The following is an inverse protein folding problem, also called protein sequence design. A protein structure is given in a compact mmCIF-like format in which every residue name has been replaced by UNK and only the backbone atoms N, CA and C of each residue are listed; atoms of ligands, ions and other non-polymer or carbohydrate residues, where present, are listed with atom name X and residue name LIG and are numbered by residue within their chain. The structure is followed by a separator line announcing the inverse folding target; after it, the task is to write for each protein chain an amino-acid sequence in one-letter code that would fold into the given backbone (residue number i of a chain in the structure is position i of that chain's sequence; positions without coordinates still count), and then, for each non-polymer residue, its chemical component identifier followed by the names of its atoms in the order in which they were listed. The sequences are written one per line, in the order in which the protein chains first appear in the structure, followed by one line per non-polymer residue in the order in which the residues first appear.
data_IF_246939036778
#
_entry.id   IF_246939036778
#
_cell.length_a   1.000
_cell.length_b   1.000
_cell.length_c   1.000
_cell.angle_alpha   90.00
_cell.angle_beta   90.00
_cell.angle_gamma   90.00
#
_symmetry.space_group_name_H-M   'P 1'
#
loop_
_entity.id
_entity.type
_entity.pdbx_description
1 polymer ?
#
# COMPACT_ATOMS: atom_id res chain seq x y z
N UNK A 1 -41.31 45.40 -1.84
CA UNK A 1 -41.46 45.41 -3.74
C UNK A 1 -40.06 44.98 -3.78
N UNK A 2 -40.05 43.50 -4.57
CA UNK A 2 -39.10 42.68 -5.24
C UNK A 2 -38.15 43.56 -6.23
N UNK A 3 -36.78 43.45 -6.18
CA UNK A 3 -36.10 43.54 -7.08
C UNK A 3 -35.46 42.09 -7.06
N UNK A 4 -35.68 41.56 -8.39
CA UNK A 4 -35.31 40.47 -9.00
C UNK A 4 -34.21 40.69 -9.62
N UNK A 5 -32.87 39.95 -9.19
CA UNK A 5 -32.04 39.85 -9.38
C UNK A 5 -31.51 38.38 -10.29
N UNK A 6 -32.24 38.45 -11.85
CA UNK A 6 -31.88 37.17 -12.83
C UNK A 6 -30.34 37.02 -12.51
N UNK A 7 -30.72 35.66 -12.39
CA UNK A 7 -29.13 34.94 -12.12
C UNK A 7 -29.23 33.79 -12.97
N UNK A 8 -28.65 34.30 -14.52
CA UNK A 8 -28.38 33.50 -15.87
C UNK A 8 -27.83 32.56 -15.17
N UNK A 9 -28.03 31.13 -15.45
CA UNK A 9 -27.92 29.88 -14.80
C UNK A 9 -26.76 29.37 -16.52
N UNK A 10 -25.35 29.97 -16.76
CA UNK A 10 -24.94 29.36 -17.62
C UNK A 10 -24.46 27.98 -17.64
N UNK A 11 -24.90 26.68 -18.05
CA UNK A 11 -24.81 26.04 -18.28
C UNK A 11 -23.73 25.46 -19.12
N UNK A 12 -22.75 25.38 -18.76
CA UNK A 12 -21.49 24.48 -19.18
C UNK A 12 -21.44 23.37 -19.58
N UNK A 13 -21.61 22.86 -20.45
CA UNK A 13 -21.47 21.04 -20.20
C UNK A 13 -20.35 20.54 -20.07
N UNK A 14 -20.80 19.30 -19.73
CA UNK A 14 -19.99 18.57 -18.37
C UNK A 14 -19.99 17.40 -19.93
N UNK A 15 -19.00 17.66 -20.84
CA UNK A 15 -18.17 16.66 -21.60
C UNK A 15 -16.59 16.29 -20.56
N UNK A 16 -16.73 15.38 -19.65
CA UNK A 16 -15.63 14.23 -20.16
C UNK A 16 -14.24 14.42 -19.28
N UNK A 17 -13.97 14.70 -18.36
CA UNK A 17 -12.72 15.56 -17.48
C UNK A 17 -12.11 14.62 -16.70
N UNK A 18 -12.94 13.23 -16.46
CA UNK A 18 -12.49 12.41 -15.30
C UNK A 18 -11.58 10.97 -15.76
N UNK A 19 -11.06 10.81 -16.77
CA UNK A 19 -10.08 10.01 -16.87
C UNK A 19 -9.09 10.26 -18.13
N UNK A 20 -7.95 11.31 -17.46
CA UNK A 20 -6.86 11.28 -18.10
C UNK A 20 -5.72 11.15 -17.08
N UNK A 21 -5.22 9.56 -17.20
CA UNK A 21 -4.06 8.82 -16.79
C UNK A 21 -2.79 9.62 -18.19
N UNK A 22 -2.14 9.91 -17.74
CA UNK A 22 -0.70 10.67 -18.61
C UNK A 22 -1.47 10.92 -19.76
N UNK A 23 -2.13 12.27 -20.23
CA UNK A 23 -2.39 12.44 -21.68
C UNK A 23 -0.77 12.96 -21.66
N UNK A 24 -0.08 12.14 -22.70
CA UNK A 24 1.37 12.36 -23.51
C UNK A 24 0.90 13.34 -24.56
N UNK A 25 0.86 14.46 -23.84
CA UNK A 25 1.03 15.69 -25.60
C UNK A 25 2.32 15.80 -26.07
N UNK A 26 2.81 14.52 -27.05
CA UNK A 26 3.80 14.76 -27.49
C UNK A 26 2.71 14.30 -29.18
N UNK A 27 2.56 15.24 -30.22
CA UNK A 27 2.92 15.44 -31.54
C UNK A 27 4.60 15.40 -31.68
N UNK A 28 5.30 14.56 -31.35
CA UNK A 28 6.42 15.02 -31.24
C UNK A 28 7.23 13.52 -32.27
N UNK A 29 8.12 14.10 -33.08
CA UNK A 29 9.11 13.41 -33.52
C UNK A 29 9.69 12.03 -32.68
N UNK A 30 9.35 10.36 -32.82
CA UNK A 30 10.12 9.16 -32.32
C UNK A 30 10.97 9.55 -32.21
N UNK A 31 12.15 9.82 -32.84
CA UNK A 31 13.46 9.83 -33.25
C UNK A 31 14.27 11.07 -32.24
N UNK A 32 13.04 12.21 -32.13
CA UNK A 32 14.11 13.10 -30.86
C UNK A 32 13.51 12.79 -29.59
N UNK A 33 12.08 12.33 -29.17
CA UNK A 33 11.73 11.84 -27.61
C UNK A 33 12.77 10.71 -27.46
N UNK A 34 13.34 9.47 -28.62
CA UNK A 34 14.40 8.61 -28.07
C UNK A 34 15.61 9.39 -27.79
N UNK A 35 15.85 9.98 -28.58
CA UNK A 35 17.37 11.43 -28.28
C UNK A 35 17.33 12.06 -27.05
N UNK A 36 16.33 12.41 -26.66
CA UNK A 36 15.96 12.84 -25.35
C UNK A 36 16.04 12.07 -24.02
N UNK A 37 15.39 10.85 -24.10
CA UNK A 37 15.83 9.70 -23.12
C UNK A 37 17.16 9.19 -22.80
N UNK A 38 17.59 9.19 -24.17
CA UNK A 38 18.93 8.84 -23.79
C UNK A 38 19.91 9.80 -23.17
N UNK A 39 19.89 10.59 -23.48
CA UNK A 39 20.62 11.71 -23.19
C UNK A 39 20.42 12.13 -21.35
N UNK A 40 18.65 11.74 -21.38
CA UNK A 40 18.33 11.95 -19.80
C UNK A 40 18.97 11.07 -19.13
N UNK A 41 19.19 9.35 -19.41
CA UNK A 41 19.85 8.19 -18.82
C UNK A 41 21.30 8.57 -18.98
N UNK A 42 21.75 8.95 -19.77
CA UNK A 42 23.16 9.13 -19.18
C UNK A 42 23.62 10.67 -18.17
N UNK A 43 22.43 11.56 -17.97
CA UNK A 43 22.79 12.72 -16.71
C UNK A 43 22.02 11.65 -15.75
N UNK A 44 21.30 10.91 -15.60
CA UNK A 44 20.66 10.25 -14.69
C UNK A 44 21.28 10.02 -13.18
N UNK A 45 22.67 9.99 -13.27
CA UNK A 45 23.28 9.76 -11.75
C UNK A 45 23.69 11.13 -11.49
N UNK A 46 24.10 12.02 -12.27
CA UNK A 46 24.25 13.71 -12.10
C UNK A 46 23.11 14.05 -11.20
N UNK A 47 22.20 14.06 -11.35
CA UNK A 47 20.92 14.63 -11.35
C UNK A 47 20.32 13.96 -10.32
N UNK A 48 20.70 12.71 -10.09
CA UNK A 48 20.36 11.86 -8.54
C UNK A 48 21.40 12.66 -7.46
N UNK A 49 22.67 12.68 -8.07
CA UNK A 49 23.61 12.95 -6.91
C UNK A 49 23.52 14.72 -6.39
N UNK A 50 22.95 15.88 -7.73
CA UNK A 50 22.56 16.73 -7.35
C UNK A 50 21.24 17.00 -6.84
N UNK A 51 20.55 16.25 -6.41
CA UNK A 51 18.97 16.62 -5.93
C UNK A 51 19.77 15.69 -4.31
N UNK A 52 20.06 14.50 -4.50
CA UNK A 52 21.29 14.55 -3.03
C UNK A 52 22.24 14.73 -2.08
N UNK A 53 22.90 15.59 -2.95
CA UNK A 53 23.52 16.91 -2.39
C UNK A 53 22.63 17.94 -1.71
N UNK A 54 21.45 18.63 -2.64
CA UNK A 54 20.41 19.37 -1.87
C UNK A 54 19.48 18.84 -0.88
N UNK A 55 19.24 17.59 -0.59
CA UNK A 55 18.73 16.88 0.25
C UNK A 55 19.22 16.99 1.37
N UNK A 56 20.73 16.63 1.77
CA UNK A 56 21.31 16.72 2.71
C UNK A 56 21.55 18.07 3.15
N UNK A 57 21.92 18.77 2.45
CA UNK A 57 22.27 20.15 2.66
C UNK A 57 21.18 20.64 3.43
N UNK A 58 19.73 20.55 3.20
CA UNK A 58 18.93 21.22 3.67
C UNK A 58 18.03 21.00 4.47
N UNK A 59 18.26 19.43 5.44
CA UNK A 59 17.23 18.42 5.94
C UNK A 59 17.64 18.66 6.87
N UNK A 60 17.21 18.06 8.35
CA UNK A 60 18.07 17.54 9.27
C UNK A 60 17.38 16.26 10.11
N UNK A 61 18.00 15.55 10.81
CA UNK A 61 17.51 14.48 10.96
C UNK A 61 16.21 14.32 11.55
N UNK A 62 15.82 15.27 12.48
CA UNK A 62 14.34 15.35 12.50
C UNK A 62 13.11 15.39 11.55
N UNK A 63 13.55 15.82 10.28
CA UNK A 63 13.07 15.99 9.09
C UNK A 63 12.72 14.85 8.65
N UNK A 64 12.99 13.54 9.38
CA UNK A 64 13.33 12.26 9.10
C UNK A 64 12.29 11.14 9.47
N UNK A 65 10.97 10.40 9.00
CA UNK A 65 10.63 9.45 9.87
C UNK A 65 10.31 8.28 9.16
N UNK A 66 11.17 7.45 10.04
CA UNK A 66 11.15 5.98 9.30
C UNK A 66 9.87 5.22 9.65
N UNK A 67 9.07 4.73 9.09
CA UNK A 67 8.13 4.23 8.73
C UNK A 67 8.28 2.51 7.93
N UNK A 68 7.83 1.70 9.10
CA UNK A 68 8.67 0.53 8.67
C UNK A 68 9.60 0.43 7.78
N UNK A 69 10.01 0.08 6.67
CA UNK A 69 11.44 -0.10 5.45
C UNK A 69 11.85 1.24 5.02
N UNK A 70 11.12 2.57 5.17
CA UNK A 70 10.85 3.47 4.72
C UNK A 70 11.42 4.58 5.26
N UNK A 71 12.19 5.67 4.62
CA UNK A 71 12.24 6.73 5.62
C UNK A 71 11.35 8.06 4.22
N UNK A 72 10.69 8.46 5.29
CA UNK A 72 9.64 9.42 4.92
C UNK A 72 9.86 10.99 5.06
N UNK A 73 10.39 11.63 4.58
CA UNK A 73 10.81 13.22 4.81
C UNK A 73 9.35 13.77 4.97
N UNK A 74 9.28 14.79 5.98
CA UNK A 74 8.17 15.30 6.30
C UNK A 74 7.85 16.72 5.45
N UNK A 75 6.83 17.19 5.63
CA UNK A 75 6.58 18.58 4.61
C UNK A 75 7.52 19.46 5.09
N UNK A 76 7.60 20.12 6.20
CA UNK A 76 9.09 21.23 6.50
C UNK A 76 10.04 20.57 5.54
N UNK A 77 10.65 19.77 6.19
CA UNK A 77 11.69 19.12 4.96
C UNK A 77 12.15 19.64 3.71
N UNK A 78 10.43 18.58 3.07
CA UNK A 78 10.57 18.92 1.50
C UNK A 78 10.84 20.04 0.69
N UNK A 79 9.91 20.90 2.02
CA UNK A 79 9.46 22.54 1.45
C UNK A 79 10.98 23.46 1.57
N UNK A 80 12.12 23.19 2.68
CA UNK A 80 13.14 23.11 2.51
C UNK A 80 14.27 22.94 1.28
N UNK A 81 13.89 21.81 0.96
CA UNK A 81 14.65 21.25 -0.45
C UNK A 81 14.23 21.99 -1.52
N UNK A 82 12.68 22.20 -1.68
CA UNK A 82 12.03 22.69 -2.79
C UNK A 82 12.79 24.10 -2.99
N UNK A 83 13.32 25.04 -2.12
CA UNK A 83 13.44 26.72 -2.24
C UNK A 83 14.95 26.38 -3.23
N UNK A 84 15.72 24.98 -3.53
CA UNK A 84 16.70 24.75 -4.13
C UNK A 84 16.22 24.43 -6.01
N UNK A 85 14.73 24.32 -5.88
CA UNK A 85 14.57 24.29 -7.14
C UNK A 85 13.54 25.28 -7.75
N UNK A 86 13.14 25.68 -8.82
CA UNK A 86 12.04 26.42 -9.67
C UNK A 86 11.07 25.45 -9.86
N UNK A 87 10.49 25.46 -8.71
CA UNK A 87 8.86 24.70 -8.48
C UNK A 87 8.21 25.59 -8.76
N UNK A 88 7.10 25.45 -9.66
CA UNK A 88 5.71 26.15 -9.79
C UNK A 88 4.41 25.64 -8.91
N UNK A 89 3.70 26.07 -7.97
CA UNK A 89 2.47 25.35 -8.01
C UNK A 89 1.34 26.34 -8.75
N UNK A 90 0.84 25.30 -9.03
CA UNK A 90 -0.36 26.06 -10.17
C UNK A 90 -1.85 25.66 -9.89
N UNK A 91 -2.99 25.99 -10.35
CA UNK A 91 -4.75 25.51 -10.43
C UNK A 91 -5.07 24.93 -9.56
N UNK A 92 -3.96 25.50 -8.47
CA UNK A 92 -4.59 25.10 -7.17
C UNK A 92 -6.12 25.22 -6.72
N UNK A 93 -6.73 23.98 -6.30
CA UNK A 93 -8.38 23.73 -5.44
C UNK A 93 -7.88 23.28 -4.26
N UNK A 94 -9.22 23.67 -3.69
CA UNK A 94 -9.43 23.27 -2.41
C UNK A 94 -10.84 22.99 -1.95
N UNK A 95 -11.45 21.80 -1.33
CA UNK A 95 -12.72 21.70 -0.61
C UNK A 95 -12.55 21.40 0.50
N UNK A 96 -13.45 21.75 1.40
CA UNK A 96 -13.87 21.07 3.06
C UNK A 96 -14.87 19.75 2.33
N UNK A 97 -14.58 18.56 3.26
CA UNK A 97 -15.29 17.64 3.72
C UNK A 97 -15.96 17.03 4.76
N UNK A 98 -16.92 16.94 5.25
CA UNK A 98 -17.66 16.88 6.34
C UNK A 98 -17.40 14.57 6.72
N UNK A 99 -17.13 14.46 7.79
CA UNK A 99 -16.68 13.31 7.71
C UNK A 99 -18.05 12.64 9.53
N UNK A 100 -17.90 11.76 9.32
CA UNK A 100 -18.44 10.69 11.01
C UNK A 100 -18.08 9.48 10.57
N UNK A 101 -17.17 9.26 12.09
CA UNK A 101 -16.86 7.93 12.82
C UNK A 101 -17.19 7.90 14.02
N UNK A 102 -16.29 6.98 14.75
CA UNK A 102 -17.02 6.08 15.60
C UNK A 102 -16.46 7.07 16.80
N UNK A 103 -15.56 7.88 16.29
CA UNK A 103 -15.38 9.28 17.49
C UNK A 103 -15.94 10.25 17.25
N UNK A 104 -16.90 10.68 16.26
CA UNK A 104 -18.15 11.41 16.25
C UNK A 104 -18.25 12.26 14.72
N UNK A 105 -18.56 13.30 15.16
CA UNK A 105 -18.67 14.19 13.62
C UNK A 105 -17.12 15.03 13.49
N UNK A 106 -16.55 15.33 12.30
CA UNK A 106 -15.51 15.78 12.05
C UNK A 106 -15.45 16.35 10.54
N UNK A 107 -14.24 17.06 10.05
CA UNK A 107 -14.02 17.35 8.66
C UNK A 107 -12.31 17.34 8.13
N UNK A 108 -12.35 17.63 6.97
CA UNK A 108 -10.86 17.57 6.20
C UNK A 108 -11.11 18.39 5.46
N UNK A 109 -10.20 19.08 5.23
CA UNK A 109 -9.94 20.05 4.15
C UNK A 109 -8.52 18.78 3.44
N UNK A 110 -9.16 19.19 1.58
CA UNK A 110 -8.44 18.70 0.75
C UNK A 110 -8.05 19.26 -0.64
N UNK A 111 -6.93 19.85 -0.60
CA UNK A 111 -6.43 20.52 -1.32
C UNK A 111 -5.52 20.15 -2.34
N UNK A 112 -5.73 20.45 -3.65
CA UNK A 112 -5.70 19.75 -4.92
C UNK A 112 -4.50 20.94 -5.86
N UNK A 113 -3.62 20.14 -6.84
CA UNK A 113 -3.36 21.40 -7.99
C UNK A 113 -2.56 20.57 -8.96
N UNK A 114 -1.49 21.11 -9.80
CA UNK A 114 -0.70 21.18 -10.14
C UNK A 114 0.90 21.81 -10.07
N UNK A 115 1.66 21.07 -9.75
CA UNK A 115 3.28 21.53 -9.69
C UNK A 115 4.10 20.97 -10.61
N UNK A 116 4.90 21.63 -11.01
CA UNK A 116 5.76 21.92 -12.27
C UNK A 116 7.23 21.99 -12.13
N UNK A 117 8.29 21.30 -12.39
CA UNK A 117 10.17 21.52 -12.58
C UNK A 117 9.96 21.26 -13.72
N UNK A 118 10.89 22.04 -14.62
CA UNK A 118 10.65 21.82 -15.73
C UNK A 118 10.02 21.69 -16.67
N UNK A 119 10.43 20.53 -17.34
CA UNK A 119 9.60 19.45 -18.43
C UNK A 119 9.06 18.35 -17.66
N UNK A 120 8.56 18.56 -16.32
CA UNK A 120 7.97 17.42 -15.45
C UNK A 120 6.41 17.87 -14.61
N UNK A 121 5.53 17.82 -15.33
CA UNK A 121 4.42 18.28 -14.35
C UNK A 121 3.60 17.40 -13.51
N UNK A 122 3.21 17.38 -12.18
CA UNK A 122 2.51 16.77 -11.39
C UNK A 122 1.52 16.85 -11.03
N UNK A 123 0.17 15.91 -11.04
CA UNK A 123 -0.92 16.51 -10.20
C UNK A 123 -0.81 15.89 -8.65
N UNK A 124 -1.17 16.87 -7.73
CA UNK A 124 -0.91 16.55 -5.84
C UNK A 124 -1.98 16.82 -5.40
N UNK A 125 -2.13 15.46 -4.10
CA UNK A 125 -2.85 16.22 -3.49
C UNK A 125 -2.34 16.28 -2.07
N UNK A 126 -2.79 16.85 -0.97
CA UNK A 126 -3.09 17.51 0.43
C UNK A 126 -4.19 17.18 0.60
N UNK A 127 -4.32 16.52 2.39
CA UNK A 127 -5.07 16.24 3.17
C UNK A 127 -5.02 16.48 4.57
N UNK A 128 -5.69 17.49 5.28
CA UNK A 128 -5.40 17.26 6.62
C UNK A 128 -6.70 17.17 7.27
N UNK A 129 -7.34 16.85 8.78
CA UNK A 129 -8.30 16.10 9.38
C UNK A 129 -8.66 16.94 10.41
N UNK A 130 -9.63 17.10 11.41
CA UNK A 130 -9.88 16.87 12.61
C UNK A 130 -9.65 15.41 13.53
N UNK A 131 -9.33 14.56 12.38
CA UNK A 131 -8.41 13.06 13.00
C UNK A 131 -7.40 12.96 12.85
N UNK A 132 -6.71 13.89 12.30
CA UNK A 132 -4.75 13.84 12.33
C UNK A 132 -4.60 14.08 14.28
N UNK A 133 -3.87 13.08 14.79
CA UNK A 133 -3.88 13.20 15.89
C UNK A 133 -2.61 14.29 16.52
N UNK A 134 -1.96 14.99 15.52
CA UNK A 134 -1.23 16.18 15.81
C UNK A 134 -1.95 17.51 16.45
N UNK A 135 -3.49 18.03 15.61
CA UNK A 135 -4.29 18.77 15.81
C UNK A 135 -5.24 18.18 16.87
N UNK A 136 -5.71 16.96 16.03
CA UNK A 136 -7.30 16.74 16.73
C UNK A 136 -6.97 15.64 18.44
N UNK A 137 -5.87 15.16 18.48
CA UNK A 137 -5.60 14.51 19.76
C UNK A 137 -4.86 15.22 20.96
N UNK A 138 -5.34 15.11 22.15
CA UNK A 138 -4.90 15.96 22.92
C UNK A 138 -5.05 15.61 24.92
N UNK A 139 -4.35 15.48 25.54
CA UNK A 139 -4.69 14.37 26.93
C UNK A 139 -5.31 13.12 26.61
N UNK A 140 -4.89 12.11 25.92
CA UNK A 140 -5.38 11.02 25.63
C UNK A 140 -6.50 10.88 24.88
N UNK A 141 -7.45 11.93 24.28
CA UNK A 141 -8.55 12.08 24.17
C UNK A 141 -8.80 12.72 22.54
N UNK A 142 -9.58 12.76 21.93
CA UNK A 142 -10.11 13.45 20.57
C UNK A 142 -11.10 14.38 21.10
N UNK A 143 -10.30 16.06 20.24
CA UNK A 143 -11.07 17.23 20.55
C UNK A 143 -12.45 16.81 19.77
N UNK A 144 -13.23 17.98 20.02
CA UNK A 144 -14.45 18.10 19.79
C UNK A 144 -13.84 18.86 18.73
N UNK A 145 -14.38 18.49 17.19
CA UNK A 145 -14.14 19.51 16.02
C UNK A 145 -14.32 21.26 16.11
N UNK A 146 -14.96 21.56 17.13
CA UNK A 146 -15.42 23.04 17.63
C UNK A 146 -14.48 23.63 18.52
N UNK A 147 -13.75 22.51 18.87
CA UNK A 147 -12.61 22.86 19.63
C UNK A 147 -11.32 23.13 18.58
N UNK A 148 -10.92 22.76 17.88
CA UNK A 148 -9.78 23.01 16.88
C UNK A 148 -10.43 24.06 15.82
N UNK A 149 -9.30 24.71 16.11
CA UNK A 149 -9.33 26.07 14.97
C UNK A 149 -9.17 25.40 13.41
N UNK A 150 -10.54 25.77 12.79
CA UNK A 150 -10.35 25.30 11.45
C UNK A 150 -9.15 26.18 10.42
N UNK A 151 -8.65 27.34 10.61
CA UNK A 151 -7.32 27.82 9.80
C UNK A 151 -6.41 26.70 9.79
N UNK A 152 -6.12 25.69 11.20
CA UNK A 152 -5.02 24.89 11.50
C UNK A 152 -5.10 24.19 10.51
N UNK A 153 -6.33 23.41 10.62
CA UNK A 153 -6.53 22.28 10.06
C UNK A 153 -6.20 22.69 8.52
N UNK A 154 -7.07 23.61 7.80
CA UNK A 154 -6.96 24.36 6.13
C UNK A 154 -5.54 24.60 5.98
N UNK A 155 -4.20 25.34 6.61
CA UNK A 155 -2.92 25.49 6.75
C UNK A 155 -2.06 24.18 6.70
N UNK A 156 -2.79 23.30 7.77
CA UNK A 156 -1.79 21.74 7.55
C UNK A 156 -2.01 21.13 6.49
N UNK A 157 -3.44 20.69 6.25
CA UNK A 157 -3.41 20.37 4.57
C UNK A 157 -2.87 21.14 3.21
N UNK A 158 -2.94 22.31 3.51
CA UNK A 158 -1.94 23.19 2.01
C UNK A 158 -0.63 22.66 2.09
N UNK A 159 0.21 23.10 3.56
CA UNK A 159 1.60 22.10 4.19
C UNK A 159 1.44 20.73 3.56
N UNK A 160 0.47 20.10 3.95
CA UNK A 160 0.51 18.30 3.12
C UNK A 160 0.91 18.79 1.60
N UNK A 161 -0.07 19.16 1.19
CA UNK A 161 -0.27 19.47 -0.97
C UNK A 161 1.29 20.08 -1.27
N UNK A 162 2.20 21.00 -0.40
CA UNK A 162 3.20 21.74 -0.91
C UNK A 162 4.26 20.75 -0.53
N UNK A 163 4.65 20.04 0.63
CA UNK A 163 5.45 18.96 0.83
C UNK A 163 5.08 17.69 0.03
N UNK A 164 3.90 17.34 -0.41
CA UNK A 164 3.84 16.14 -1.26
C UNK A 164 4.08 16.55 -2.75
N UNK A 165 4.29 17.43 -3.65
CA UNK A 165 4.80 18.34 -4.78
C UNK A 165 5.76 17.91 -4.82
N UNK A 166 6.67 18.95 -3.70
CA UNK A 166 8.38 18.60 -3.27
C UNK A 166 8.88 16.86 -4.02
N UNK A 167 7.91 16.28 -2.95
CA UNK A 167 8.49 14.82 -3.18
C UNK A 167 8.38 14.38 -3.98
N UNK A 168 7.04 14.69 -4.90
CA UNK A 168 6.69 13.81 -6.07
C UNK A 168 7.71 14.27 -7.13
N UNK A 169 8.13 15.71 -7.49
CA UNK A 169 8.98 16.20 -8.16
C UNK A 169 10.23 16.01 -8.66
N UNK A 170 11.03 15.78 -7.27
CA UNK A 170 11.99 15.07 -7.05
C UNK A 170 12.34 13.91 -6.31
N UNK A 171 11.36 12.83 -6.78
CA UNK A 171 11.58 11.43 -6.46
C UNK A 171 11.61 11.21 -5.16
N UNK A 172 11.49 11.84 -3.63
CA UNK A 172 11.60 11.98 -2.41
C UNK A 172 10.62 10.92 -1.62
N UNK A 173 9.91 10.12 -2.25
CA UNK A 173 9.02 9.67 -1.83
C UNK A 173 9.33 8.00 -1.11
N UNK A 174 9.39 7.57 -0.04
CA UNK A 174 9.56 6.47 0.98
C UNK A 174 10.80 5.88 0.26
N UNK A 175 11.89 6.99 0.92
CA UNK A 175 13.20 5.85 0.54
C UNK A 175 13.54 5.04 1.06
N UNK A 176 14.37 4.53 0.44
CA UNK A 176 14.38 2.42 1.57
C UNK A 176 15.15 3.41 2.62
N UNK A 177 15.11 2.58 3.75
CA UNK A 177 15.76 2.85 4.89
C UNK A 177 17.22 2.31 4.67
N UNK A 178 18.10 1.44 4.22
CA UNK A 178 19.38 1.45 3.65
C UNK A 178 19.32 2.60 3.25
N UNK A 179 19.19 3.07 2.47
CA UNK A 179 19.32 4.30 1.26
C UNK A 179 19.48 5.28 1.64
N UNK A 180 18.75 5.81 2.71
CA UNK A 180 18.50 6.74 3.75
C UNK A 180 19.86 6.90 4.73
N UNK A 181 19.98 5.61 4.98
CA UNK A 181 21.52 5.52 6.50
C UNK A 181 22.65 5.66 5.53
N UNK A 182 22.74 5.07 4.26
CA UNK A 182 23.96 5.73 3.23
C UNK A 182 23.76 7.06 2.89
N UNK A 183 23.01 7.60 3.04
CA UNK A 183 22.70 8.83 2.45
C UNK A 183 23.62 9.78 3.74
N UNK A 184 22.59 9.23 4.75
CA UNK A 184 23.33 10.31 6.09
C UNK A 184 24.29 9.82 6.55
N UNK A 185 24.95 8.74 6.23
CA UNK A 185 26.37 8.38 6.87
C UNK A 185 27.53 8.62 5.91
N UNK A 186 27.12 9.76 5.05
CA UNK A 186 28.14 10.14 3.71
C UNK A 186 28.19 11.60 4.70
N UNK A 187 27.30 11.59 4.95
CA UNK A 187 27.45 13.34 5.63
C UNK A 187 28.21 13.88 6.76
N UNK A 188 28.38 12.66 7.89
CA UNK A 188 29.11 12.48 9.03
C UNK A 188 27.64 12.47 10.17
N UNK A 189 26.36 12.88 9.68
CA UNK A 189 24.91 13.17 10.36
C UNK A 189 24.54 11.61 10.87
N UNK A 190 24.31 11.48 12.07
CA UNK A 190 23.58 10.21 12.92
C UNK A 190 21.98 9.92 12.19
N UNK A 191 21.94 9.36 11.81
CA UNK A 191 20.51 8.27 11.58
C UNK A 191 19.48 8.02 12.26
N UNK A 192 20.15 8.00 13.70
CA UNK A 192 19.40 7.45 14.65
C UNK A 192 18.59 8.55 14.92
N UNK A 193 19.03 9.92 15.34
CA UNK A 193 17.80 11.06 15.75
C UNK A 193 16.78 11.40 15.10
N UNK A 194 16.74 10.14 13.60
CA UNK A 194 15.31 10.73 13.12
C UNK A 194 14.41 9.95 13.99
N UNK A 195 12.93 10.20 13.75
CA UNK A 195 11.68 9.80 14.76
C UNK A 195 11.15 8.25 13.48
N UNK A 196 11.11 7.31 15.11
CA UNK A 196 10.56 6.04 14.56
C UNK A 196 9.37 5.76 14.45
N UNK A 197 8.14 5.26 13.56
CA UNK A 197 6.88 5.29 13.82
C UNK A 197 6.61 3.87 13.72
N UNK A 198 6.60 2.77 14.66
CA UNK A 198 5.92 1.92 14.42
C UNK A 198 4.52 1.87 14.07
N UNK A 199 3.96 1.48 13.23
CA UNK A 199 2.69 1.57 12.78
C UNK A 199 2.31 -0.03 13.52
N UNK A 200 1.72 -0.14 14.27
CA UNK A 200 1.24 -1.53 14.97
C UNK A 200 0.71 -2.21 13.99
N UNK A 201 0.74 -3.45 14.11
CA UNK A 201 0.14 -4.40 13.13
C UNK A 201 -1.20 -3.96 13.05
N UNK A 202 -1.76 -3.58 11.81
CA UNK A 202 -3.01 -3.11 12.11
C UNK A 202 -4.04 -4.79 11.64
N UNK A 203 -4.95 -5.07 12.42
CA UNK A 203 -5.34 -6.29 12.56
C UNK A 203 -6.44 -6.56 11.06
N UNK A 204 -6.58 -5.71 9.67
CA UNK A 204 -7.19 -5.02 8.82
C UNK A 204 -6.49 -4.89 7.80
N UNK A 205 -6.60 -5.77 6.79
CA UNK A 205 -6.07 -5.43 5.46
C UNK A 205 -4.80 -6.00 4.95
N UNK A 206 -4.69 -7.00 4.59
CA UNK A 206 -3.75 -7.30 3.20
C UNK A 206 -2.26 -7.20 3.75
N UNK A 207 -1.92 -7.92 4.71
CA UNK A 207 -0.18 -8.30 4.79
C UNK A 207 0.48 -8.95 3.85
N UNK A 208 1.27 -8.14 3.01
CA UNK A 208 2.00 -8.46 2.11
C UNK A 208 3.30 -9.81 2.79
N UNK A 209 2.93 -11.11 1.88
CA UNK A 209 4.05 -12.39 2.59
C UNK A 209 5.10 -11.47 2.93
N UNK A 210 5.73 -11.95 4.40
CA UNK A 210 7.23 -12.24 4.79
C UNK A 210 8.10 -13.03 3.58
N UNK A 211 9.29 -12.88 4.05
CA UNK A 211 9.93 -14.00 3.51
C UNK A 211 9.48 -15.51 4.17
N UNK A 212 9.05 -15.29 5.30
CA UNK A 212 8.90 -16.37 6.16
C UNK A 212 7.70 -17.31 5.82
N UNK A 213 6.85 -16.49 5.29
CA UNK A 213 5.35 -16.45 4.99
C UNK A 213 5.57 -17.21 3.34
N UNK A 214 6.18 -16.42 2.38
CA UNK A 214 6.60 -16.80 0.84
C UNK A 214 6.91 -18.44 1.44
N UNK A 215 7.95 -19.00 2.37
CA UNK A 215 8.19 -20.00 2.69
C UNK A 215 6.96 -21.08 2.79
N UNK A 216 6.39 -20.72 3.75
CA UNK A 216 5.06 -21.33 4.18
C UNK A 216 4.52 -21.56 3.42
N UNK A 217 3.58 -20.92 2.31
CA UNK A 217 3.07 -20.55 1.47
C UNK A 217 3.50 -22.11 0.55
N UNK A 218 4.74 -21.57 -0.13
CA UNK A 218 5.23 -22.80 -1.03
C UNK A 218 5.29 -24.22 -0.44
N UNK A 219 5.51 -24.47 1.35
CA UNK A 219 5.29 -26.18 1.83
C UNK A 219 3.88 -26.23 1.65
N UNK A 220 2.94 -25.30 2.07
CA UNK A 220 1.64 -25.42 2.02
C UNK A 220 0.94 -25.49 0.21
N UNK A 221 1.34 -25.58 -0.41
CA UNK A 221 1.04 -25.58 -1.66
C UNK A 221 1.75 -26.75 -2.02
N UNK A 222 2.99 -27.77 -2.25
CA UNK A 222 3.21 -28.50 -2.37
C UNK A 222 3.15 -29.28 -1.26
N UNK A 223 2.44 -29.27 -0.49
CA UNK A 223 1.87 -30.55 0.20
C UNK A 223 0.80 -31.10 -0.04
N UNK A 224 -0.17 -30.04 -0.58
CA UNK A 224 -1.60 -30.51 -0.98
C UNK A 224 -1.25 -30.95 -2.45
N UNK A 225 -0.18 -30.63 -3.05
CA UNK A 225 -0.19 -31.17 -4.27
C UNK A 225 -0.28 -32.57 -4.26
N UNK A 226 1.09 -33.18 -3.23
CA UNK A 226 1.60 -34.20 -2.72
C UNK A 226 -0.16 -35.05 -2.43
N UNK A 227 -0.65 -34.81 -1.58
CA UNK A 227 -2.05 -35.24 -1.39
C UNK A 227 -2.50 -35.58 -2.94
N UNK A 228 -3.19 -34.72 -3.38
CA UNK A 228 -4.19 -34.92 -5.00
C UNK A 228 -3.28 -35.65 -5.77
N UNK A 229 -1.76 -35.66 -6.28
CA UNK A 229 -1.15 -36.34 -6.95
C UNK A 229 -1.25 -38.41 -6.01
N UNK A 230 -1.54 -38.14 -4.68
CA UNK A 230 -1.52 -39.46 -4.33
C UNK A 230 -3.08 -40.10 -4.19
N UNK A 231 -3.64 -39.30 -4.80
CA UNK A 231 -5.34 -39.76 -4.84
C UNK A 231 -6.09 -39.16 -3.67
N UNK A 232 -5.76 -38.35 -2.95
CA UNK A 232 -6.61 -37.68 -1.68
C UNK A 232 -7.03 -36.35 -1.19
N UNK A 233 -8.35 -36.39 -1.32
CA UNK A 233 -8.54 -35.07 -0.96
C UNK A 233 -8.75 -34.96 0.42
N UNK A 234 -9.57 -33.69 1.25
CA UNK A 234 -9.83 -33.99 2.18
C UNK A 234 -11.36 -33.68 3.35
N UNK A 235 -11.46 -34.52 4.64
CA UNK A 235 -12.89 -34.10 4.96
C UNK A 235 -12.77 -33.70 6.27
N UNK A 236 -14.01 -32.94 6.84
CA UNK A 236 -13.74 -32.77 8.22
C UNK A 236 -14.97 -33.29 8.63
N UNK A 237 -14.78 -34.05 9.60
CA UNK A 237 -15.74 -34.84 10.62
C UNK A 237 -16.55 -33.80 11.74
N UNK A 238 -17.86 -34.46 12.11
CA UNK A 238 -18.49 -34.08 12.92
C UNK A 238 -17.87 -32.86 14.18
N UNK A 239 -16.48 -33.41 14.53
CA UNK A 239 -15.72 -33.34 15.99
C UNK A 239 -14.63 -32.15 15.41
N UNK A 240 -14.89 -31.41 14.33
CA UNK A 240 -13.99 -31.02 13.39
C UNK A 240 -12.65 -31.89 13.43
N UNK A 241 -12.14 -32.44 13.11
CA UNK A 241 -11.05 -32.95 13.04
C UNK A 241 -10.84 -33.37 11.42
N UNK A 242 -9.78 -33.41 10.54
CA UNK A 242 -9.10 -33.41 9.24
C UNK A 242 -8.87 -34.89 9.07
N UNK A 243 -9.34 -35.38 8.08
CA UNK A 243 -8.75 -36.71 7.17
C UNK A 243 -8.76 -36.60 6.24
N UNK A 244 -7.73 -37.42 5.32
CA UNK A 244 -7.23 -38.02 3.97
C UNK A 244 -8.45 -39.02 3.80
N UNK A 245 -9.05 -38.29 2.55
CA UNK A 245 -10.26 -39.63 1.74
C UNK A 245 -9.77 -39.36 0.40
N UNK A 246 -9.94 -40.94 -0.05
CA UNK A 246 -9.23 -41.38 -1.76
C UNK A 246 -10.24 -39.97 -2.66
N UNK A 247 -9.78 -40.15 -3.65
CA UNK A 247 -10.63 -39.69 -4.74
C UNK A 247 -11.93 -40.60 -4.89
N UNK A 248 -13.40 -39.81 -5.49
CA UNK A 248 -14.24 -40.74 -5.55
C UNK A 248 -14.12 -40.52 -7.54
N UNK A 249 -14.76 -42.20 -7.67
CA UNK A 249 -13.78 -42.80 -8.80
C UNK A 249 -14.98 -41.76 -10.20
N UNK A 250 -15.06 -40.67 -9.98
CA UNK A 250 -16.19 -39.83 -10.58
C UNK A 250 -15.70 -38.09 -10.35
N UNK A 251 -14.46 -38.34 -9.41
CA UNK A 251 -13.81 -37.25 -10.10
C UNK A 251 -12.51 -37.30 -11.32
N UNK A 252 -13.09 -36.51 -11.81
CA UNK A 252 -12.21 -36.20 -13.16
C UNK A 252 -11.25 -34.90 -13.20
N UNK A 253 -11.66 -33.86 -12.13
CA UNK A 253 -9.94 -32.78 -11.71
C UNK A 253 -8.83 -33.01 -11.90
N UNK A 254 -8.14 -32.35 -12.67
CA UNK A 254 -6.55 -32.61 -12.18
C UNK A 254 -6.27 -32.29 -11.13
N UNK A 255 -4.85 -33.29 -10.45
CA UNK A 255 -4.36 -32.77 -9.29
C UNK A 255 -4.60 -31.58 -8.99
N UNK A 256 -3.95 -30.31 -9.56
CA UNK A 256 -3.71 -29.16 -9.03
C UNK A 256 -5.11 -28.75 -8.86
N UNK A 257 -5.84 -28.67 -9.67
CA UNK A 257 -7.25 -28.50 -9.27
C UNK A 257 -7.81 -28.80 -8.09
N UNK A 258 -7.75 -30.26 -7.56
CA UNK A 258 -8.20 -30.86 -5.93
C UNK A 258 -6.84 -29.84 -4.75
N UNK A 259 -5.84 -30.19 -5.09
CA UNK A 259 -4.46 -29.52 -4.44
C UNK A 259 -5.06 -28.00 -3.85
N UNK A 260 -5.56 -26.67 -5.07
CA UNK A 260 -6.04 -25.56 -4.85
C UNK A 260 -7.54 -25.80 -3.79
N UNK A 261 -8.37 -27.32 -3.94
CA UNK A 261 -9.48 -26.80 -3.34
C UNK A 261 -9.15 -27.57 -1.97
N UNK A 262 -8.37 -28.69 -1.70
CA UNK A 262 -7.67 -28.98 -0.50
C UNK A 262 -7.21 -27.58 0.57
N UNK A 263 -6.39 -26.62 -0.46
CA UNK A 263 -5.91 -25.39 0.49
C UNK A 263 -7.24 -24.42 0.90
N UNK A 264 -8.09 -24.50 0.17
CA UNK A 264 -9.36 -23.56 0.57
C UNK A 264 -10.09 -23.85 1.60
N UNK A 265 -10.37 -25.73 1.55
CA UNK A 265 -11.24 -26.38 2.43
C UNK A 265 -9.98 -26.14 4.00
N UNK A 266 -9.25 -26.50 3.77
CA UNK A 266 -8.41 -26.53 5.01
C UNK A 266 -7.85 -25.08 5.67
N UNK A 267 -7.98 -23.81 5.38
CA UNK A 267 -8.25 -22.83 5.28
C UNK A 267 -9.54 -21.82 5.83
N UNK A 268 -10.50 -22.59 5.54
CA UNK A 268 -11.53 -22.61 6.41
C UNK A 268 -11.63 -22.38 7.65
N UNK A 269 -12.77 -21.89 8.63
CA UNK A 269 -12.98 -22.52 9.77
C UNK A 269 -14.13 -21.31 10.32
N UNK A 270 -14.59 -21.78 11.15
CA UNK A 270 -15.99 -20.76 12.23
C UNK A 270 -15.31 -19.76 13.00
N UNK A 271 -15.84 -18.51 12.35
CA UNK A 271 -15.70 -17.39 12.92
C UNK A 271 -16.53 -16.94 14.44
N UNK A 272 -16.45 -16.17 15.56
CA UNK A 272 -17.20 -15.01 15.60
C UNK A 272 -18.43 -14.73 15.48
N UNK A 273 -18.17 -14.12 14.21
CA UNK A 273 -19.15 -13.82 12.81
C UNK A 273 -19.84 -14.69 11.93
N UNK A 274 -19.43 -16.18 11.99
CA UNK A 274 -20.28 -17.30 11.28
C UNK A 274 -18.64 -17.57 10.56
N UNK A 275 -19.25 -18.48 9.53
CA UNK A 275 -18.01 -19.31 9.12
C UNK A 275 -17.38 -18.34 7.49
N UNK A 276 -15.62 -18.67 7.96
CA UNK A 276 -14.75 -17.87 6.92
C UNK A 276 -14.33 -18.76 5.98
N UNK A 277 -14.76 -18.02 4.97
CA UNK A 277 -14.23 -18.89 3.40
C UNK A 277 -12.92 -18.73 3.60
N UNK A 278 -12.22 -20.10 3.14
CA UNK A 278 -10.85 -20.60 3.13
C UNK A 278 -10.44 -19.31 1.95
N UNK A 279 -8.82 -20.15 1.54
CA UNK A 279 -7.83 -18.93 0.55
C UNK A 279 -7.14 -20.11 -0.07
N UNK A 280 -6.52 -19.98 -0.75
CA UNK A 280 -5.56 -19.95 -1.37
C UNK A 280 -3.90 -19.86 -0.99
N UNK A 281 -3.55 -20.75 -1.11
CA UNK A 281 -1.58 -20.69 -0.28
C UNK A 281 -1.40 -19.41 -0.72
N UNK A 282 -1.42 -18.62 -1.57
CA UNK A 282 -1.15 -17.34 -2.11
C UNK A 282 -1.49 -15.92 -1.59
N UNK A 283 -2.97 -16.31 -1.10
CA UNK A 283 -3.35 -15.50 -0.14
C UNK A 283 -3.30 -15.36 1.21
N UNK A 284 -2.90 -16.80 1.63
CA UNK A 284 -2.64 -17.08 3.48
C UNK A 284 -1.42 -16.03 3.96
N UNK A 285 -1.35 -15.26 5.26
CA UNK A 285 -0.28 -14.86 6.11
C UNK A 285 -0.36 -14.88 6.97
N UNK A 286 0.94 -15.00 8.15
CA UNK A 286 0.69 -14.50 9.07
C UNK A 286 0.10 -15.90 9.85
N UNK A 287 -0.85 -15.60 10.97
CA UNK A 287 -1.31 -16.67 12.07
C UNK A 287 -2.00 -17.83 11.46
N UNK A 288 -3.34 -17.36 10.26
CA UNK A 288 -3.86 -17.75 9.27
C UNK A 288 -2.70 -19.23 8.69
N UNK A 289 -1.85 -18.42 7.97
CA UNK A 289 -1.09 -19.49 7.04
C UNK A 289 -0.35 -20.30 8.20
N UNK A 290 0.37 -20.24 9.19
CA UNK A 290 0.32 -20.91 10.35
C UNK A 290 0.05 -22.48 10.71
N UNK A 291 -1.74 -21.73 11.08
CA UNK A 291 -2.76 -22.66 11.60
C UNK A 291 -3.22 -23.75 10.28
N UNK A 292 -3.07 -23.24 8.94
CA UNK A 292 -3.75 -24.35 8.00
C UNK A 292 -2.73 -25.05 7.86
N UNK A 293 -1.41 -24.73 7.86
CA UNK A 293 -0.13 -25.51 7.67
C UNK A 293 0.19 -26.39 8.72
N UNK A 294 -0.30 -26.07 9.96
CA UNK A 294 0.01 -26.96 10.71
C UNK A 294 -1.49 -28.29 10.88
N UNK A 295 -2.25 -28.15 9.76
CA UNK A 295 -3.36 -29.04 9.58
C UNK A 295 -2.50 -30.33 8.70
N UNK A 296 -1.63 -29.47 7.48
CA UNK A 296 -1.50 -30.18 6.43
C UNK A 296 -0.34 -30.90 6.71
N UNK A 297 0.66 -30.77 7.76
CA UNK A 297 1.75 -31.02 8.43
C UNK A 297 0.83 -32.29 9.11
N UNK A 298 -0.61 -32.36 10.31
CA UNK A 298 -0.29 -33.67 10.55
C UNK A 298 -1.62 -34.19 9.75
N UNK A 299 -2.05 -33.98 8.83
CA UNK A 299 -2.33 -35.01 7.99
C UNK A 299 -1.35 -35.55 7.02
N UNK A 300 -0.06 -35.08 6.70
CA UNK A 300 0.55 -35.51 6.13
C UNK A 300 1.63 -36.67 6.78
N UNK A 301 1.47 -36.65 8.08
CA UNK A 301 1.65 -37.44 8.97
C UNK A 301 0.53 -38.79 9.08
N UNK A 302 -0.33 -38.82 9.06
CA UNK A 302 -1.41 -39.64 8.72
C UNK A 302 -1.10 -40.56 7.14
N UNK A 303 -0.73 -39.68 6.21
CA UNK A 303 0.07 -40.39 4.70
C UNK A 303 0.11 -41.90 4.76
N UNK A 304 -0.51 -43.16 4.21
CA UNK A 304 0.18 -44.08 4.24
C UNK A 304 1.36 -43.85 3.48
N UNK A 305 3.07 -44.84 4.53
CA UNK A 305 3.63 -44.69 3.41
C UNK A 305 3.55 -45.70 2.11
N UNK A 306 4.39 -45.33 1.46
CA UNK A 306 4.58 -45.64 -0.32
C UNK A 306 4.74 -47.31 -0.11
N UNK A 307 4.04 -48.25 0.58
CA UNK A 307 4.20 -49.44 0.83
C UNK A 307 3.14 -50.37 0.85
N UNK A 308 1.69 -49.92 0.41
CA UNK A 308 0.94 -50.66 -0.09
C UNK A 308 -0.36 -49.50 -0.91
N UNK A 309 0.40 -49.04 -2.06
CA UNK A 309 -0.36 -49.24 -3.50
C UNK A 309 -1.15 -50.01 -4.06
N UNK A 310 -2.45 -50.38 -4.39
CA UNK A 310 -2.68 -51.87 -4.21
C UNK A 310 -1.94 -52.46 -5.96
N UNK A 311 -1.46 -53.16 -6.08
CA UNK A 311 -0.97 -54.00 -7.38
C UNK A 311 -1.55 -53.63 -8.59
N UNK A 312 -0.55 -53.11 -9.31
CA UNK A 312 -1.19 -52.59 -10.41
C UNK A 312 -1.63 -54.01 -11.66
N UNK A 313 -1.75 -55.07 -11.06
CA UNK A 313 -2.43 -56.01 -12.30
C UNK A 313 -3.54 -56.84 -11.87
N UNK A 314 -4.70 -56.38 -11.09
CA UNK A 314 -5.93 -57.10 -10.45
C UNK A 314 -6.91 -55.67 -11.18
N UNK A 315 -7.11 -56.32 -12.57
CA UNK A 315 -8.55 -56.14 -13.30
C UNK A 315 -9.66 -56.97 -13.24
#
# INVERSE_FOLDING_TARGET
MSTDIDHEVETVETEDRDHALARVEAEGDPELMLAHLEKKAQLATRYRQAVEAVLLSQTYPKDWTIQGEKACLSSAGAERVGRSFPIKIEAVTWKKEELTDQHGAGYRYIYSGYATLYDRRVFVHGSYSTRDKFLGFAHDEWKDPADINEGHIRNAAYHVFCGNAVKELLGLRGIPEEEYRRMMGATGRDADKSSTVQRGKGTRGGSQASGDDKSHQKELAETCVSFANAGFTVEQDGDGNWSLVPFSEADERPPLEVAKDICIQLSGFEGDKGYVKGKLASQLTGKWLNATLGKVRKLAESMPGEEEGPAPWDK
#
